data_IF_904609571400
#
_entry.id   IF_904609571400
#
_cell.length_a   1.000
_cell.length_b   1.000
_cell.length_c   1.000
_cell.angle_alpha   90.00
_cell.angle_beta   90.00
_cell.angle_gamma   90.00
#
_symmetry.space_group_name_H-M   'P 1'
#
loop_
_entity.id
_entity.type
_entity.pdbx_description
1 polymer ?
#
# COMPACT_ATOMS: atom_id res chain seq x y z
N UNK A 1 26.73 -32.68 51.53
CA UNK A 1 25.57 -32.61 51.23
C UNK A 1 24.87 -31.73 50.53
N UNK A 2 25.32 -30.80 50.39
CA UNK A 2 25.09 -29.54 49.48
C UNK A 2 24.96 -29.89 47.79
N UNK A 3 25.52 -30.66 47.28
CA UNK A 3 25.95 -31.17 46.17
C UNK A 3 24.48 -32.01 45.56
N UNK A 4 24.28 -32.80 46.75
CA UNK A 4 23.75 -34.17 46.59
C UNK A 4 22.16 -33.78 46.64
N UNK A 5 21.47 -33.18 47.14
CA UNK A 5 20.31 -31.96 46.87
C UNK A 5 19.93 -31.74 45.97
N UNK A 6 21.02 -30.48 45.64
CA UNK A 6 20.97 -29.76 44.16
C UNK A 6 20.79 -30.74 43.09
N UNK A 7 21.27 -32.12 43.02
CA UNK A 7 21.06 -32.92 42.08
C UNK A 7 20.00 -33.49 42.29
N UNK A 8 19.30 -33.91 43.38
CA UNK A 8 17.70 -34.25 43.52
C UNK A 8 17.06 -33.20 43.01
N UNK A 9 17.01 -32.16 43.27
CA UNK A 9 16.12 -30.86 42.95
C UNK A 9 15.86 -30.68 41.65
N UNK A 10 17.26 -30.79 40.63
CA UNK A 10 17.22 -30.73 39.38
C UNK A 10 16.68 -32.02 38.80
N UNK A 11 16.71 -33.67 39.47
CA UNK A 11 16.10 -34.58 39.05
C UNK A 11 14.31 -34.17 39.15
N UNK A 12 13.97 -33.67 40.15
CA UNK A 12 12.46 -33.40 40.50
C UNK A 12 11.91 -32.58 39.23
N UNK A 13 12.61 -31.24 39.17
CA UNK A 13 12.22 -30.49 37.66
C UNK A 13 11.91 -31.14 36.22
N UNK A 14 12.65 -31.95 36.35
CA UNK A 14 13.05 -32.56 34.63
C UNK A 14 11.49 -33.71 35.07
N UNK A 15 11.22 -34.49 36.05
CA UNK A 15 10.19 -35.06 36.21
C UNK A 15 8.57 -34.46 35.59
N UNK A 16 8.89 -33.04 36.55
CA UNK A 16 7.69 -32.23 36.20
C UNK A 16 7.28 -31.66 35.14
N UNK A 17 8.49 -32.09 34.26
CA UNK A 17 7.92 -31.52 32.96
C UNK A 17 7.83 -32.70 32.12
N UNK A 18 7.87 -33.83 31.96
CA UNK A 18 7.36 -34.82 31.41
C UNK A 18 5.92 -34.86 31.51
N UNK A 19 4.95 -34.57 32.74
CA UNK A 19 3.15 -35.06 32.87
C UNK A 19 2.44 -34.21 32.15
N UNK A 20 2.67 -33.00 31.37
CA UNK A 20 1.84 -32.58 30.10
C UNK A 20 1.50 -33.15 28.91
N UNK A 21 0.91 -33.91 28.92
CA UNK A 21 -0.08 -34.56 27.84
C UNK A 21 -0.99 -34.95 28.19
N UNK A 22 -1.95 -34.98 28.40
CA UNK A 22 -3.38 -35.71 28.94
C UNK A 22 -3.78 -35.97 27.26
N UNK A 23 -4.51 -36.51 26.44
CA UNK A 23 -4.66 -36.76 25.81
C UNK A 23 -6.24 -36.48 26.11
N UNK A 24 -7.10 -35.75 24.84
CA UNK A 24 -8.32 -35.36 25.07
C UNK A 24 -9.17 -36.61 24.38
N UNK A 25 -10.26 -37.24 25.26
CA UNK A 25 -10.26 -38.44 25.06
C UNK A 25 -11.70 -38.30 23.93
N UNK A 26 -11.52 -38.86 22.54
CA UNK A 26 -12.83 -39.17 21.70
C UNK A 26 -13.46 -40.25 21.93
N UNK A 27 -15.10 -39.45 22.33
CA UNK A 27 -16.05 -40.31 22.48
C UNK A 27 -16.47 -40.45 21.15
N UNK A 28 -16.35 -42.13 20.77
CA UNK A 28 -16.77 -42.82 19.54
C UNK A 28 -18.18 -43.40 19.52
N UNK A 29 -19.28 -42.67 19.55
CA UNK A 29 -20.65 -43.34 19.50
C UNK A 29 -20.62 -44.81 18.75
N UNK A 30 -21.17 -45.65 19.53
CA UNK A 30 -21.92 -46.98 18.92
C UNK A 30 -22.52 -46.61 18.04
N UNK A 31 -22.74 -47.50 16.98
CA UNK A 31 -23.95 -47.57 15.74
C UNK A 31 -24.90 -48.51 16.21
N UNK A 32 -25.72 -47.90 15.66
CA UNK A 32 -27.50 -48.44 15.66
C UNK A 32 -27.80 -48.66 14.74
N UNK A 33 -28.41 -49.94 14.24
CA UNK A 33 -28.45 -50.34 13.24
C UNK A 33 -29.65 -49.46 12.38
N UNK A 34 -29.76 -48.70 11.56
CA UNK A 34 -30.97 -48.09 10.73
C UNK A 34 -32.06 -48.56 9.81
N UNK A 35 -33.28 -48.68 10.27
CA UNK A 35 -34.19 -49.15 9.09
C UNK A 35 -34.39 -48.71 7.70
N UNK A 36 -34.10 -49.29 6.68
CA UNK A 36 -34.57 -49.15 5.31
C UNK A 36 -35.69 -48.71 5.04
N UNK A 37 -35.69 -46.98 5.17
CA UNK A 37 -36.86 -45.92 4.81
C UNK A 37 -36.68 -45.97 3.12
N UNK A 38 -38.19 -46.94 2.42
CA UNK A 38 -38.30 -46.49 0.84
C UNK A 38 -38.91 -45.28 1.15
N UNK A 39 -37.92 -44.26 0.34
CA UNK A 39 -37.84 -42.92 -0.43
C UNK A 39 -39.51 -43.11 -1.49
N UNK A 40 -40.19 -42.51 -0.94
CA UNK A 40 -41.50 -41.68 -2.09
C UNK A 40 -40.99 -40.26 -2.54
N UNK A 41 -40.87 -39.85 -3.93
CA UNK A 41 -40.10 -38.54 -4.07
C UNK A 41 -41.43 -38.02 -4.22
N UNK A 42 -41.65 -36.70 -3.29
CA UNK A 42 -42.51 -35.74 -3.53
C UNK A 42 -42.01 -34.70 -4.43
N UNK A 43 -42.32 -33.76 -5.45
CA UNK A 43 -42.04 -33.32 -6.04
C UNK A 43 -42.27 -31.29 -5.14
N UNK A 44 -40.50 -31.28 -4.99
CA UNK A 44 -40.49 -29.86 -4.62
C UNK A 44 -40.70 -28.79 -5.54
N UNK A 45 -41.82 -27.18 -5.11
CA UNK A 45 -42.08 -26.63 -5.91
C UNK A 45 -40.59 -25.72 -6.39
N UNK A 46 -40.39 -25.46 -7.68
CA UNK A 46 -39.58 -24.71 -8.09
C UNK A 46 -39.25 -23.62 -7.47
N UNK A 47 -38.35 -23.02 -7.00
CA UNK A 47 -38.06 -21.45 -6.47
C UNK A 47 -38.32 -20.01 -7.84
N UNK A 48 -39.37 -19.62 -7.15
CA UNK A 48 -39.31 -18.31 -8.00
C UNK A 48 -38.06 -17.22 -8.16
N UNK A 49 -37.56 -17.22 -8.87
CA UNK A 49 -36.50 -16.12 -9.20
C UNK A 49 -36.88 -14.70 -8.16
N UNK A 50 -36.42 -14.31 -7.28
CA UNK A 50 -36.36 -12.55 -6.93
C UNK A 50 -35.72 -12.01 -7.58
N UNK A 51 -35.82 -10.66 -7.95
CA UNK A 51 -35.24 -9.60 -8.86
C UNK A 51 -34.17 -9.95 -8.18
N UNK A 52 -32.71 -10.21 -8.47
CA UNK A 52 -31.77 -9.90 -7.98
C UNK A 52 -31.37 -8.02 -8.21
N UNK A 53 -31.04 -7.17 -7.11
CA UNK A 53 -30.65 -6.01 -6.80
C UNK A 53 -30.13 -5.65 -8.08
N UNK A 54 -30.43 -4.26 -8.95
CA UNK A 54 -29.95 -4.10 -10.42
C UNK A 54 -28.61 -3.15 -9.55
N UNK A 55 -27.35 -3.05 -9.63
CA UNK A 55 -26.60 -2.48 -8.72
C UNK A 55 -26.56 -1.20 -9.76
N UNK A 56 -26.52 -0.25 -8.79
CA UNK A 56 -27.29 1.44 -9.26
C UNK A 56 -25.55 1.68 -9.40
N UNK A 57 -25.22 2.67 -10.69
CA UNK A 57 -23.88 2.83 -10.99
C UNK A 57 -23.85 3.86 -10.12
N UNK A 58 -22.57 4.16 -9.04
CA UNK A 58 -21.95 5.04 -7.96
C UNK A 58 -21.01 5.87 -9.28
N UNK A 59 -21.72 6.94 -8.84
CA UNK A 59 -20.65 8.00 -9.77
C UNK A 59 -19.01 7.78 -9.66
N UNK A 60 -18.28 7.80 -10.27
CA UNK A 60 -16.84 8.44 -10.25
C UNK A 60 -16.52 9.84 -10.01
N UNK A 61 -15.96 9.92 -8.97
CA UNK A 61 -15.07 10.65 -7.74
C UNK A 61 -14.51 11.65 -9.18
N UNK A 62 -14.66 13.12 -9.52
CA UNK A 62 -14.59 14.04 -10.28
C UNK A 62 -14.94 13.60 -11.43
N UNK A 63 -16.24 13.22 -11.88
CA UNK A 63 -16.40 12.70 -13.48
C UNK A 63 -15.48 11.94 -14.49
N UNK A 64 -14.89 10.85 -13.62
CA UNK A 64 -14.06 9.87 -14.12
C UNK A 64 -12.80 10.77 -14.13
N UNK A 65 -12.45 12.37 -14.03
CA UNK A 65 -10.82 13.00 -14.21
C UNK A 65 -9.87 12.54 -13.08
N UNK A 66 -10.04 12.12 -12.02
CA UNK A 66 -9.09 11.63 -11.43
C UNK A 66 -7.84 11.32 -11.56
N UNK A 67 -6.72 11.46 -11.39
CA UNK A 67 -5.76 11.25 -11.28
C UNK A 67 -5.71 9.48 -10.97
N UNK A 68 -4.90 8.74 -11.81
CA UNK A 68 -4.88 7.44 -12.01
C UNK A 68 -3.37 7.35 -11.33
N UNK A 69 -3.12 6.16 -11.04
CA UNK A 69 -2.19 5.53 -10.84
C UNK A 69 -1.89 3.83 -10.57
N UNK A 70 -1.17 3.42 -11.39
CA UNK A 70 -0.71 1.98 -11.81
C UNK A 70 0.53 1.55 -11.63
N UNK A 71 0.69 0.83 -10.23
CA UNK A 71 1.99 0.88 -9.94
C UNK A 71 2.09 -0.59 -9.56
N UNK A 72 3.49 -1.10 -10.25
CA UNK A 72 3.72 -1.97 -9.73
C UNK A 72 5.15 -2.14 -9.00
N UNK A 73 5.19 -3.03 -7.60
CA UNK A 73 6.22 -3.09 -6.90
C UNK A 73 6.73 -4.31 -6.14
N UNK A 74 8.09 -4.62 -6.33
CA UNK A 74 8.42 -5.96 -5.57
C UNK A 74 9.08 -5.45 -4.53
N UNK A 75 9.23 -5.91 -3.29
CA UNK A 75 9.33 -5.77 -1.71
C UNK A 75 10.65 -6.97 -1.79
N UNK A 76 11.95 -6.61 -1.18
CA UNK A 76 13.15 -7.49 -1.19
C UNK A 76 13.07 -7.08 0.39
N UNK A 77 12.35 -8.15 1.16
CA UNK A 77 12.36 -7.87 2.93
C UNK A 77 13.43 -8.10 3.40
N UNK A 78 14.35 -8.98 2.97
CA UNK A 78 15.79 -9.51 3.68
C UNK A 78 16.54 -8.17 3.55
N UNK A 79 16.82 -7.44 2.19
CA UNK A 79 17.85 -6.68 1.64
C UNK A 79 16.76 -5.58 1.85
N UNK A 80 15.66 -5.39 2.41
CA UNK A 80 14.98 -4.08 3.06
C UNK A 80 15.04 -2.89 1.70
N UNK A 81 14.69 -3.71 0.23
CA UNK A 81 15.15 -2.75 -0.99
C UNK A 81 13.78 -3.05 -1.73
N UNK A 82 13.41 -2.31 -2.31
CA UNK A 82 12.08 -2.23 -3.27
C UNK A 82 12.46 -1.46 -4.67
N UNK A 83 11.97 -2.31 -5.79
CA UNK A 83 11.86 -2.29 -7.27
C UNK A 83 10.41 -1.53 -7.23
N UNK A 84 10.49 -0.35 -7.79
CA UNK A 84 9.06 -0.25 -8.17
C UNK A 84 8.86 0.82 -9.70
N UNK A 85 7.36 0.44 -10.09
CA UNK A 85 7.34 1.26 -11.90
C UNK A 85 6.11 1.87 -11.11
N UNK A 86 5.64 3.39 -11.57
CA UNK A 86 4.49 4.43 -11.22
C UNK A 86 4.07 4.81 -12.22
N UNK A 87 3.16 4.19 -13.16
CA UNK A 87 2.40 4.71 -14.24
C UNK A 87 1.28 6.46 -13.22
N UNK A 88 1.40 7.23 -13.93
CA UNK A 88 0.59 8.17 -13.48
C UNK A 88 -0.38 8.73 -14.34
N UNK A 89 -1.64 9.01 -14.55
CA UNK A 89 -2.43 9.55 -15.69
C UNK A 89 -3.02 10.70 -15.43
N UNK A 90 -2.72 11.87 -15.59
CA UNK A 90 -3.24 13.41 -14.94
C UNK A 90 -4.08 14.27 -16.26
N UNK A 91 -5.46 14.80 -15.49
CA UNK A 91 -6.14 15.61 -16.52
C UNK A 91 -6.01 16.61 -16.22
N UNK A 92 -5.86 17.68 -16.75
CA UNK A 92 -5.73 19.46 -16.19
C UNK A 92 -7.80 20.01 -16.39
N UNK A 93 -7.40 19.36 -15.14
CA UNK A 93 -8.89 19.72 -14.10
C UNK A 93 -9.12 21.36 -14.18
N UNK A 94 -7.96 22.32 -14.54
CA UNK A 94 -8.31 23.60 -14.37
C UNK A 94 -8.56 24.45 -15.93
N UNK A 95 -9.00 25.93 -15.85
CA UNK A 95 -9.30 26.50 -17.15
C UNK A 95 -7.74 27.06 -17.49
N UNK A 96 -6.46 26.90 -16.57
CA UNK A 96 -5.20 26.82 -16.86
C UNK A 96 -4.49 26.53 -17.88
N UNK A 97 -3.48 27.20 -18.55
CA UNK A 97 -2.54 25.91 -18.98
C UNK A 97 -1.89 25.58 -18.10
N UNK A 98 -1.45 24.40 -17.96
CA UNK A 98 0.15 23.81 -17.48
C UNK A 98 0.89 23.57 -18.21
N UNK A 99 2.24 24.36 -17.75
CA UNK A 99 3.54 24.88 -18.29
C UNK A 99 4.62 23.58 -17.86
N UNK A 100 4.23 23.03 -16.39
CA UNK A 100 5.34 22.09 -15.55
C UNK A 100 4.58 21.65 -14.75
N UNK A 101 4.87 20.22 -14.78
CA UNK A 101 4.35 19.10 -14.16
C UNK A 101 4.84 19.10 -12.69
N UNK A 102 4.78 18.55 -11.28
CA UNK A 102 4.96 18.93 -10.41
C UNK A 102 5.18 17.24 -9.48
N UNK A 103 5.67 16.62 -9.30
CA UNK A 103 5.48 15.35 -8.15
C UNK A 103 6.02 16.02 -6.99
N UNK A 104 5.59 15.29 -6.17
CA UNK A 104 6.09 15.20 -4.24
C UNK A 104 6.42 14.02 -4.08
N UNK A 105 8.15 13.81 -3.61
CA UNK A 105 8.61 12.61 -3.82
C UNK A 105 8.75 12.39 -2.12
N UNK A 106 8.41 11.80 -1.31
CA UNK A 106 8.20 11.80 0.18
C UNK A 106 9.66 11.55 0.42
N UNK A 107 10.15 10.15 0.35
CA UNK A 107 11.18 9.47 0.33
C UNK A 107 12.26 10.42 0.00
N UNK A 108 12.39 11.69 -0.94
CA UNK A 108 13.64 12.50 -0.83
C UNK A 108 14.42 13.37 0.37
N UNK A 109 13.60 13.66 1.00
CA UNK A 109 13.73 13.77 2.45
C UNK A 109 14.58 12.85 3.43
N UNK A 110 14.72 11.70 3.09
CA UNK A 110 15.62 10.80 3.95
C UNK A 110 17.09 10.76 2.77
N UNK A 111 18.17 10.81 3.24
CA UNK A 111 19.04 10.40 2.71
C UNK A 111 19.17 8.93 1.85
N UNK A 112 19.52 8.91 0.64
CA UNK A 112 19.58 8.28 0.19
C UNK A 112 17.98 6.77 -0.09
N UNK A 113 17.35 7.38 -0.20
CA UNK A 113 16.14 6.26 0.53
C UNK A 113 15.30 6.42 -1.01
N UNK A 114 15.67 7.19 -1.91
CA UNK A 114 15.36 6.70 -3.11
C UNK A 114 16.18 6.99 -4.29
N UNK A 115 15.75 6.39 -5.55
CA UNK A 115 16.90 6.38 -6.71
C UNK A 115 16.06 6.05 -7.67
N UNK A 116 15.63 7.35 -8.83
CA UNK A 116 14.94 7.49 -10.14
C UNK A 116 15.87 7.07 -10.55
N UNK A 117 15.64 5.89 -11.30
CA UNK A 117 16.26 5.31 -13.03
C UNK A 117 15.66 5.79 -13.96
N UNK A 118 14.87 6.06 -14.61
CA UNK A 118 13.62 6.86 -15.74
C UNK A 118 12.66 7.64 -15.10
N UNK A 119 12.14 8.42 -15.98
CA UNK A 119 11.67 8.93 -15.85
C UNK A 119 11.02 8.93 -17.57
N UNK A 120 9.72 8.88 -18.02
CA UNK A 120 9.01 9.05 -19.47
C UNK A 120 7.50 9.74 -19.29
N UNK A 121 7.58 10.68 -20.39
CA UNK A 121 6.69 11.61 -20.27
C UNK A 121 5.48 10.75 -21.87
N UNK A 122 4.58 10.52 -21.82
CA UNK A 122 3.74 10.25 -23.19
C UNK A 122 4.72 9.14 -23.95
N UNK A 123 5.65 8.32 -23.33
CA UNK A 123 6.28 7.42 -24.08
C UNK A 123 8.04 7.82 -24.30
N UNK A 124 8.11 9.35 -23.92
CA UNK A 124 9.19 9.55 -24.51
C UNK A 124 10.11 9.70 -23.09
N UNK A 125 11.50 9.50 -23.51
CA UNK A 125 12.17 9.87 -22.30
C UNK A 125 12.27 11.48 -21.68
N UNK A 126 12.01 11.21 -20.12
CA UNK A 126 12.36 13.04 -19.66
C UNK A 126 14.06 12.99 -19.41
N UNK A 127 15.13 13.72 -19.32
CA UNK A 127 15.99 14.11 -18.85
C UNK A 127 15.76 15.64 -18.62
N UNK A 128 14.93 16.44 -18.66
CA UNK A 128 15.16 18.06 -18.40
C UNK A 128 14.37 18.01 -17.16
N UNK A 129 14.48 18.05 -16.25
CA UNK A 129 13.78 18.46 -14.45
C UNK A 129 14.58 18.69 -13.89
N UNK A 130 13.80 19.52 -12.71
CA UNK A 130 15.13 20.35 -11.78
C UNK A 130 14.24 18.99 -10.15
N UNK A 131 14.98 19.35 -9.10
CA UNK A 131 14.80 19.05 -8.02
C UNK A 131 14.60 20.51 -7.03
N UNK A 132 13.44 20.67 -6.77
CA UNK A 132 13.10 21.56 -5.93
C UNK A 132 12.67 21.12 -4.21
N UNK A 133 13.70 20.90 -3.05
CA UNK A 133 13.39 20.57 -1.95
C UNK A 133 13.23 18.79 -2.16
N UNK A 134 11.75 18.44 -1.99
CA UNK A 134 11.11 17.22 -1.83
C UNK A 134 10.56 17.09 -2.96
N UNK A 135 10.81 18.16 -4.07
CA UNK A 135 9.37 18.06 -5.53
C UNK A 135 10.74 17.81 -6.80
N UNK A 136 10.50 16.82 -7.65
CA UNK A 136 10.87 16.71 -8.74
C UNK A 136 9.46 17.59 -9.88
N UNK A 137 10.73 18.72 -10.48
CA UNK A 137 9.82 19.70 -11.47
C UNK A 137 9.86 19.03 -12.80
N UNK A 138 9.26 18.97 -13.39
CA UNK A 138 9.26 18.88 -15.12
C UNK A 138 8.49 20.00 -16.19
N UNK A 139 9.30 20.67 -16.62
CA UNK A 139 8.92 21.72 -17.45
C UNK A 139 8.06 20.72 -18.93
N UNK A 140 6.90 21.76 -19.29
CA UNK A 140 6.26 20.81 -20.52
C UNK A 140 6.82 21.40 -21.59
N UNK A 141 7.20 21.16 -23.09
CA UNK A 141 7.51 21.82 -23.93
C UNK A 141 6.20 22.24 -24.85
N UNK A 142 5.13 21.55 -24.41
CA UNK A 142 3.75 22.39 -24.78
C UNK A 142 2.71 21.92 -23.47
N UNK A 143 2.29 23.32 -23.57
CA UNK A 143 1.35 23.42 -22.20
C UNK A 143 0.35 22.82 -22.16
N UNK A 144 -0.05 21.42 -21.19
CA UNK A 144 -1.03 20.96 -20.93
C UNK A 144 -2.47 21.85 -20.95
N UNK A 145 -3.35 21.55 -21.77
CA UNK A 145 -4.80 22.50 -22.00
C UNK A 145 -5.50 21.88 -21.10
N UNK A 146 -7.07 22.70 -20.72
CA UNK A 146 -7.49 22.66 -19.81
C UNK A 146 -8.76 21.01 -20.54
N UNK A 147 -8.56 19.89 -19.80
CA UNK A 147 -9.12 19.06 -19.95
C UNK A 147 -8.41 17.47 -20.64
N UNK A 148 -6.82 18.26 -21.15
CA UNK A 148 -5.98 17.04 -21.35
C UNK A 148 -5.47 16.31 -20.89
N UNK A 149 -4.80 15.11 -21.33
CA UNK A 149 -4.06 14.31 -20.19
C UNK A 149 -2.79 14.65 -20.56
N UNK A 150 -2.15 13.68 -19.37
CA UNK A 150 -0.44 13.45 -19.58
C UNK A 150 -0.19 12.42 -18.90
N UNK A 151 0.76 11.75 -19.34
CA UNK A 151 0.59 10.21 -18.59
C UNK A 151 2.29 10.30 -18.49
N UNK A 152 2.88 9.81 -17.12
CA UNK A 152 4.04 9.85 -16.63
C UNK A 152 4.53 8.53 -16.34
N UNK A 153 5.53 7.75 -16.21
CA UNK A 153 6.41 6.55 -16.07
C UNK A 153 7.46 6.86 -15.07
N UNK A 154 7.51 6.59 -14.21
CA UNK A 154 8.41 6.45 -13.27
C UNK A 154 9.26 5.32 -12.70
N UNK A 155 10.30 4.74 -12.94
CA UNK A 155 10.89 3.63 -12.69
C UNK A 155 11.74 4.21 -11.62
N UNK A 156 12.03 3.45 -10.00
CA UNK A 156 12.44 3.53 -9.08
C UNK A 156 12.99 2.87 -8.51
N UNK A 157 13.62 2.58 -7.61
CA UNK A 157 14.11 2.43 -6.04
C UNK A 157 14.41 2.21 -5.33
N UNK A 158 13.48 2.18 -4.15
CA UNK A 158 13.94 2.57 -2.58
C UNK A 158 14.71 2.04 -1.63
N UNK A 159 15.36 2.44 -0.56
CA UNK A 159 16.37 1.72 0.06
C UNK A 159 16.21 2.27 1.60
N UNK A 160 15.39 1.43 1.99
CA UNK A 160 13.93 1.89 3.49
C UNK A 160 15.37 1.84 4.74
N UNK A 161 14.59 3.53 5.00
CA UNK A 161 15.96 4.09 6.60
C UNK A 161 15.33 2.92 7.19
N UNK A 162 16.34 3.00 8.18
CA UNK A 162 16.39 2.71 9.74
C UNK A 162 15.27 3.96 10.50
N UNK A 163 13.97 4.34 10.37
CA UNK A 163 13.06 4.74 11.06
C UNK A 163 11.76 4.42 11.26
N UNK A 164 11.27 4.92 12.76
CA UNK A 164 9.73 4.51 12.73
C UNK A 164 9.01 5.91 12.45
N UNK A 165 7.92 5.22 12.04
CA UNK A 165 7.39 6.59 10.97
C UNK A 165 5.87 6.12 10.08
N UNK A 166 5.77 6.78 9.50
CA UNK A 166 5.02 6.90 7.64
C UNK A 166 5.73 6.12 6.73
N UNK A 167 6.89 6.77 6.97
CA UNK A 167 8.24 6.14 5.95
C UNK A 167 9.39 5.29 6.48
N UNK A 168 9.28 3.86 6.47
CA UNK A 168 10.72 3.54 7.18
C UNK A 168 10.46 2.11 7.16
N UNK A 169 11.45 1.46 8.27
CA UNK A 169 11.27 0.06 8.67
C UNK A 169 12.01 0.43 10.41
N UNK A 170 11.85 -1.04 10.72
CA UNK A 170 12.28 -1.03 12.06
C UNK A 170 12.03 -2.93 11.99
N UNK A 171 13.06 -3.13 13.17
CA UNK A 171 12.59 -4.68 13.26
C UNK A 171 11.55 -5.85 13.29
N UNK A 172 10.41 -5.15 13.04
CA UNK A 172 9.07 -5.56 13.09
C UNK A 172 7.94 -5.34 11.77
N UNK A 173 8.45 -4.03 11.09
CA UNK A 173 7.54 -2.97 10.60
C UNK A 173 8.31 -2.82 9.23
N UNK A 174 7.40 -2.94 7.76
CA UNK A 174 7.58 -2.34 7.11
C UNK A 174 6.73 -1.08 6.47
N UNK A 175 7.11 0.60 6.79
CA UNK A 175 6.11 1.30 6.93
C UNK A 175 6.35 1.61 5.24
N UNK A 176 4.89 2.06 4.54
CA UNK A 176 5.06 2.39 2.97
C UNK A 176 4.42 3.35 2.89
N UNK A 177 4.15 4.90 3.60
CA UNK A 177 3.03 5.75 3.23
C UNK A 177 3.86 6.85 2.33
N UNK A 178 3.02 7.05 1.04
CA UNK A 178 3.94 8.85 0.12
C UNK A 178 4.75 7.84 -0.50
N UNK A 179 5.36 6.86 -0.76
CA UNK A 179 6.66 6.31 -0.97
C UNK A 179 6.76 6.47 -2.91
N UNK A 180 5.73 6.66 -3.35
CA UNK A 180 5.75 6.95 -5.23
C UNK A 180 6.06 8.67 -5.46
N UNK A 181 5.84 8.62 -6.66
CA UNK A 181 6.02 9.86 -7.02
C UNK A 181 4.48 10.56 -6.78
N UNK A 182 3.65 11.60 -6.13
CA UNK A 182 2.71 11.97 -6.30
C UNK A 182 2.53 13.39 -6.94
N UNK A 183 1.50 13.80 -7.77
CA UNK A 183 0.75 14.58 -7.94
C UNK A 183 0.20 15.68 -7.22
N UNK A 184 0.68 16.75 -7.02
CA UNK A 184 -0.20 17.57 -6.22
C UNK A 184 -1.36 17.95 -6.35
N UNK A 185 -2.81 18.20 -6.00
CA UNK A 185 -4.02 19.01 -6.21
C UNK A 185 -3.21 20.38 -7.08
N UNK A 186 -4.23 20.60 -7.79
CA UNK A 186 -4.04 22.13 -8.33
C UNK A 186 -5.02 23.10 -8.54
N UNK A 187 -4.71 24.45 -7.77
CA UNK A 187 -5.89 25.46 -8.25
C UNK A 187 -5.85 26.23 -8.55
N UNK A 188 -6.59 26.97 -9.71
CA UNK A 188 -6.21 27.58 -10.65
C UNK A 188 -4.86 27.39 -11.08
N UNK A 189 -3.93 28.69 -11.46
CA UNK A 189 -2.70 28.61 -11.98
C UNK A 189 -1.54 27.97 -10.85
N UNK A 190 -1.93 27.60 -9.58
CA UNK A 190 -0.77 26.98 -8.82
C UNK A 190 -1.35 25.40 -7.78
N UNK A 191 0.26 24.74 -8.04
CA UNK A 191 -0.02 23.90 -7.57
C UNK A 191 -0.30 23.70 -5.69
N UNK A 192 -1.23 23.09 -5.49
CA UNK A 192 -1.12 23.15 -3.76
C UNK A 192 0.17 22.36 -3.08
N UNK A 193 1.01 22.91 -3.00
CA UNK A 193 1.67 21.95 -2.21
C UNK A 193 2.39 22.89 -0.80
N UNK A 194 3.06 22.27 0.25
CA UNK A 194 3.64 22.31 1.35
C UNK A 194 4.98 21.63 1.62
N UNK A 195 5.50 22.88 2.61
CA UNK A 195 7.29 22.38 2.44
C UNK A 195 7.03 21.88 3.84
N UNK A 196 8.09 20.39 4.00
CA UNK A 196 8.46 20.25 4.80
C UNK A 196 8.62 20.59 6.11
N UNK A 197 8.31 20.99 7.02
CA UNK A 197 8.82 21.91 8.52
C UNK A 197 9.11 20.30 9.41
N UNK A 198 10.42 21.00 9.69
CA UNK A 198 11.42 20.41 10.82
C UNK A 198 11.48 20.39 12.19
N UNK A 199 10.45 19.72 12.87
CA UNK A 199 10.67 20.43 14.38
C UNK A 199 10.70 19.32 15.57
N UNK A 200 11.98 19.88 16.23
CA UNK A 200 12.91 18.74 16.68
C UNK A 200 12.84 17.26 16.41
N UNK A 201 13.73 17.25 15.65
CA UNK A 201 14.15 16.55 14.57
C UNK A 201 12.92 15.27 13.93
N UNK A 202 11.45 15.84 14.44
CA UNK A 202 10.60 15.23 13.45
C UNK A 202 9.94 16.14 12.67
N UNK A 203 9.40 15.28 11.08
CA UNK A 203 8.50 16.43 10.16
C UNK A 203 7.17 16.40 10.94
N UNK A 204 6.44 17.43 10.82
CA UNK A 204 5.49 18.40 11.57
C UNK A 204 4.70 18.99 10.31
N UNK A 205 3.23 18.81 10.37
CA UNK A 205 1.98 19.09 9.08
C UNK A 205 1.49 18.27 8.62
N UNK A 206 0.80 18.27 7.82
CA UNK A 206 0.41 17.90 6.44
C UNK A 206 0.71 18.26 5.51
N UNK A 207 1.33 17.92 4.65
CA UNK A 207 2.24 18.13 3.17
C UNK A 207 1.66 17.37 2.25
N UNK A 208 1.29 16.78 1.96
CA UNK A 208 0.84 15.87 1.16
C UNK A 208 -0.48 15.64 1.03
N UNK A 209 -1.35 16.09 -0.13
CA UNK A 209 -2.50 16.21 -0.24
C UNK A 209 -3.15 15.05 -1.16
N UNK A 210 -3.81 13.85 -1.93
CA UNK A 210 -4.41 13.45 -2.64
C UNK A 210 -5.61 14.49 -2.86
N UNK A 211 -6.11 14.40 -4.32
CA UNK A 211 -7.22 15.05 -4.51
C UNK A 211 -8.62 14.59 -3.80
N UNK A 212 -9.23 15.51 -3.48
CA UNK A 212 -10.33 15.05 -2.98
C UNK A 212 -11.51 14.54 -3.81
N UNK A 213 -12.63 13.66 -3.70
CA UNK A 213 -13.36 12.64 -4.43
C UNK A 213 -14.81 13.85 -4.86
#
# INVERSE_FOLDING_TARGET
MKKIVQKSIILILLVMLLISCRGVDQNVPSQTSVPTETSTSTATPVPTDTPSPTPTATPLPLNGQQTQYDIELTINYYNRFITAKSRSLYTNKTQFPINEMVFVIYPTIFQKAIYVKSIRMQGSPVSNFNWESHRMVIPLDTPLMPGEQIEFIHDFELYMPNHAGTFGQTDHQLNLSYWFPIIPPRKGDKWDIYEFSLQNGTFVGEHLFFENA
#
